data_IF_671829794307
#
_entry.id   IF_671829794307
#
_cell.length_a   1.000
_cell.length_b   1.000
_cell.length_c   1.000
_cell.angle_alpha   90.00
_cell.angle_beta   90.00
_cell.angle_gamma   90.00
#
_symmetry.space_group_name_H-M   'P 1'
#
loop_
_entity.id
_entity.type
_entity.pdbx_description
1 polymer ?
#
# COMPACT_ATOMS: atom_id res chain seq x y z
N UNK A 1 17.28 11.56 -24.36
CA UNK A 1 16.91 11.82 -25.34
C UNK A 1 17.21 11.39 -26.46
N UNK A 2 16.90 11.86 -27.79
CA UNK A 2 16.84 11.51 -29.35
C UNK A 2 18.02 11.70 -29.70
N UNK A 3 19.07 11.16 -30.20
CA UNK A 3 20.26 11.66 -31.16
C UNK A 3 20.45 10.96 -32.59
N UNK A 4 20.01 11.86 -33.44
CA UNK A 4 19.44 11.58 -34.88
C UNK A 4 18.64 10.37 -34.81
N UNK A 5 19.16 8.94 -35.26
CA UNK A 5 17.79 8.05 -35.71
C UNK A 5 17.92 6.84 -34.24
N UNK A 6 18.84 7.53 -32.67
CA UNK A 6 18.84 6.71 -31.77
C UNK A 6 18.22 7.25 -30.63
N UNK A 7 17.89 6.59 -29.69
CA UNK A 7 17.45 6.79 -28.25
C UNK A 7 18.55 6.84 -27.05
N UNK A 8 18.88 7.81 -26.42
CA UNK A 8 19.74 7.48 -25.32
C UNK A 8 19.59 7.67 -24.18
N UNK A 9 19.49 6.43 -23.57
CA UNK A 9 18.62 6.32 -22.19
C UNK A 9 19.72 6.03 -21.03
N UNK A 10 19.76 7.31 -19.87
CA UNK A 10 20.82 6.87 -18.55
C UNK A 10 20.05 6.72 -17.71
N UNK A 11 20.47 5.49 -16.95
CA UNK A 11 19.89 4.53 -15.49
C UNK A 11 19.97 5.64 -14.67
N UNK A 12 19.50 5.19 -13.24
CA UNK A 12 20.11 5.64 -12.15
C UNK A 12 21.13 5.42 -11.50
N UNK A 13 21.80 4.32 -12.32
CA UNK A 13 23.18 3.58 -12.23
C UNK A 13 23.93 4.41 -12.58
N UNK A 14 23.72 5.57 -13.59
CA UNK A 14 24.60 5.98 -14.31
C UNK A 14 25.09 5.44 -16.04
N UNK A 15 24.68 4.41 -15.96
CA UNK A 15 24.43 3.90 -17.18
C UNK A 15 23.91 4.12 -18.34
N UNK A 16 24.50 3.89 -19.62
CA UNK A 16 23.96 4.60 -20.69
C UNK A 16 24.02 3.29 -21.77
N UNK A 17 22.39 3.14 -22.48
CA UNK A 17 22.16 2.75 -23.12
C UNK A 17 21.72 3.58 -24.56
N UNK A 18 22.59 3.01 -26.07
CA UNK A 18 22.10 3.79 -26.99
C UNK A 18 20.72 2.65 -27.81
N UNK A 19 19.74 2.95 -28.42
CA UNK A 19 18.90 2.04 -29.34
C UNK A 19 18.38 2.81 -30.73
N UNK A 20 18.15 1.75 -31.39
CA UNK A 20 17.07 2.88 -32.22
C UNK A 20 15.49 2.80 -32.23
N UNK A 21 15.01 1.68 -31.07
CA UNK A 21 14.02 1.43 -30.30
C UNK A 21 13.84 1.14 -29.25
N UNK A 22 12.95 2.16 -28.60
CA UNK A 22 12.79 1.22 -27.12
C UNK A 22 11.70 1.02 -26.65
N UNK A 23 11.72 -0.31 -25.92
CA UNK A 23 10.30 -0.81 -25.65
C UNK A 23 10.17 -0.93 -23.92
N UNK A 24 8.83 0.09 -23.74
CA UNK A 24 8.03 0.02 -22.32
C UNK A 24 7.55 -0.99 -22.07
N UNK A 25 7.81 -1.83 -21.02
CA UNK A 25 7.41 -3.01 -20.85
C UNK A 25 6.80 -2.80 -19.41
N UNK A 26 7.33 -1.68 -18.73
CA UNK A 26 7.10 -1.55 -17.30
C UNK A 26 5.40 -1.68 -16.62
N UNK A 27 4.70 -2.12 -17.05
CA UNK A 27 3.33 -2.49 -16.36
C UNK A 27 2.71 -0.80 -16.31
N UNK A 28 2.04 -1.36 -14.79
CA UNK A 28 1.31 -0.25 -13.68
C UNK A 28 2.49 0.85 -13.44
N UNK A 29 3.63 0.56 -14.06
CA UNK A 29 5.04 1.41 -13.59
C UNK A 29 5.56 1.09 -11.78
N UNK A 30 6.05 1.93 -10.97
CA UNK A 30 6.09 1.55 -9.48
C UNK A 30 5.12 1.46 -9.22
N UNK A 31 5.26 0.65 -7.80
CA UNK A 31 4.05 0.47 -7.12
C UNK A 31 3.84 1.37 -5.57
N UNK A 32 3.75 2.71 -5.52
CA UNK A 32 4.40 2.94 -3.88
C UNK A 32 2.65 2.86 -3.25
N UNK A 33 2.91 2.30 -1.85
CA UNK A 33 1.82 2.35 -0.52
C UNK A 33 1.14 3.34 -0.34
N UNK A 34 -0.30 3.74 -0.58
CA UNK A 34 -0.96 4.51 0.04
C UNK A 34 -0.64 4.74 1.28
N UNK A 35 -0.09 5.82 2.13
CA UNK A 35 0.35 5.63 3.36
C UNK A 35 -0.76 6.86 4.10
N UNK A 36 -0.65 6.52 5.30
CA UNK A 36 -1.80 7.33 6.49
C UNK A 36 -1.65 8.25 6.30
N UNK A 37 -2.72 9.42 6.47
CA UNK A 37 -2.65 11.59 6.00
C UNK A 37 -2.37 11.72 7.10
N UNK A 38 -1.80 10.97 8.58
CA UNK A 38 -1.57 11.48 9.73
C UNK A 38 -0.09 11.45 9.73
N UNK A 39 0.37 12.62 9.98
CA UNK A 39 2.01 13.30 10.45
C UNK A 39 2.66 12.52 11.47
N UNK A 40 1.92 11.48 12.40
CA UNK A 40 2.61 11.15 13.48
C UNK A 40 3.25 9.32 12.93
N UNK A 41 2.30 8.97 11.62
CA UNK A 41 2.74 7.45 10.46
C UNK A 41 3.96 8.09 10.18
N UNK A 42 4.79 9.28 10.04
CA UNK A 42 5.94 9.68 9.57
C UNK A 42 6.95 9.53 10.06
N UNK A 43 6.70 9.49 11.24
CA UNK A 43 7.24 9.63 12.42
C UNK A 43 8.60 7.92 12.66
N UNK A 44 7.46 7.36 12.51
CA UNK A 44 7.59 5.88 13.05
C UNK A 44 7.38 5.03 11.90
N UNK A 45 7.45 4.92 10.36
CA UNK A 45 7.42 4.81 8.88
C UNK A 45 8.74 3.99 9.32
N UNK A 46 8.64 3.11 9.11
CA UNK A 46 9.75 1.29 9.39
C UNK A 46 10.28 0.89 10.85
N UNK A 47 9.71 1.86 11.68
CA UNK A 47 9.69 1.49 13.09
C UNK A 47 8.76 1.06 13.99
N UNK A 48 7.11 0.84 13.04
CA UNK A 48 6.00 0.58 13.98
C UNK A 48 4.92 0.84 13.09
N UNK A 49 5.33 1.66 11.99
CA UNK A 49 4.36 1.84 11.03
C UNK A 49 5.18 0.75 9.72
N UNK A 50 3.75 0.26 9.28
CA UNK A 50 4.58 -0.04 8.12
C UNK A 50 3.50 -0.47 7.18
N UNK A 51 4.11 -0.42 5.48
CA UNK A 51 3.13 -0.74 4.55
C UNK A 51 3.24 -2.02 3.62
N UNK A 52 3.84 -3.16 4.30
CA UNK A 52 3.95 -3.93 3.71
C UNK A 52 4.79 -5.11 4.69
N UNK A 53 4.33 -6.29 4.59
CA UNK A 53 5.14 -7.57 5.75
C UNK A 53 6.28 -8.41 5.05
N UNK A 54 7.64 -7.70 5.02
CA UNK A 54 8.83 -8.56 4.55
C UNK A 54 9.00 -9.69 4.74
N UNK A 55 8.85 -9.59 6.77
CA UNK A 55 9.37 -10.44 7.39
C UNK A 55 7.96 -11.13 8.92
N UNK A 56 7.27 -12.01 8.44
CA UNK A 56 5.74 -12.28 9.27
C UNK A 56 6.47 -12.37 10.93
N UNK A 57 7.27 -12.78 10.59
CA UNK A 57 7.75 -13.52 12.37
C UNK A 57 8.39 -12.11 13.09
N UNK A 58 8.69 -11.02 12.35
CA UNK A 58 8.83 -10.07 13.13
C UNK A 58 7.58 -9.15 14.48
N UNK A 59 6.27 -9.64 13.83
CA UNK A 59 5.02 -9.64 13.94
C UNK A 59 5.01 -10.59 15.54
N UNK A 60 5.69 -11.60 15.80
CA UNK A 60 5.04 -12.65 16.72
C UNK A 60 5.07 -12.13 18.32
N UNK A 61 4.15 -12.42 18.78
CA UNK A 61 3.64 -11.98 20.48
C UNK A 61 3.75 -10.77 20.34
N UNK A 62 3.01 -10.03 19.75
CA UNK A 62 2.46 -8.23 19.45
C UNK A 62 1.42 -8.16 19.21
N UNK A 63 0.98 -6.96 19.49
CA UNK A 63 -0.67 -6.33 19.71
C UNK A 63 -0.38 -5.77 17.80
N UNK A 64 -0.84 -5.98 17.31
CA UNK A 64 -1.18 -5.26 15.64
C UNK A 64 -2.19 -4.83 15.31
N UNK A 65 -2.38 -3.87 15.03
CA UNK A 65 -3.59 -2.78 14.48
C UNK A 65 -3.18 -2.57 13.05
N UNK A 66 -4.27 -3.15 12.39
CA UNK A 66 -4.33 -3.28 10.48
C UNK A 66 -5.36 -2.38 10.09
N UNK A 67 -5.06 -1.53 9.09
CA UNK A 67 -5.97 -0.66 8.49
C UNK A 67 -6.42 -0.90 6.91
N UNK A 68 -7.45 -1.37 6.44
CA UNK A 68 -7.66 -1.59 5.15
C UNK A 68 -9.22 -2.46 5.16
N UNK A 69 -8.83 -2.54 3.82
CA UNK A 69 -10.75 -3.48 4.17
C UNK A 69 -10.56 -4.03 2.51
N UNK A 70 -9.23 -4.59 1.92
CA UNK A 70 -9.69 -5.40 0.48
C UNK A 70 -8.43 -6.52 0.89
N UNK A 71 -8.26 -7.40 0.00
CA UNK A 71 -7.66 -8.30 0.46
C UNK A 71 -6.43 -8.15 0.78
N UNK A 72 -5.36 -7.64 1.09
CA UNK A 72 -3.71 -7.77 1.59
C UNK A 72 -4.38 -7.38 3.35
N UNK A 73 -5.63 -6.98 3.44
CA UNK A 73 -5.79 -6.59 5.28
C UNK A 73 -6.57 -7.41 5.72
N UNK A 74 -7.20 -8.40 4.65
CA UNK A 74 -7.74 -9.42 4.92
C UNK A 74 -6.83 -10.75 5.52
N UNK A 75 -6.33 -10.88 4.20
CA UNK A 75 -5.10 -12.29 4.50
C UNK A 75 -4.25 -11.94 5.72
N UNK A 76 -3.36 -10.66 5.84
CA UNK A 76 -2.83 -10.70 6.49
C UNK A 76 -3.28 -10.53 8.04
N UNK A 77 -4.24 -9.75 8.09
CA UNK A 77 -5.22 -9.86 9.86
C UNK A 77 -5.41 -11.44 9.32
N UNK A 78 -5.86 -12.45 8.96
CA UNK A 78 -5.93 -14.01 9.31
C UNK A 78 -4.30 -14.72 9.41
N UNK A 79 -3.45 -14.26 8.36
CA UNK A 79 -2.25 -15.27 8.62
C UNK A 79 -1.38 -14.62 9.81
N UNK A 80 -1.32 -13.38 10.35
CA UNK A 80 -0.69 -13.12 11.44
C UNK A 80 -1.36 -13.47 12.77
N UNK A 81 -3.06 -13.63 13.07
CA UNK A 81 -3.49 -14.02 14.22
C UNK A 81 -3.28 -15.24 14.26
N UNK A 82 -2.43 -16.07 13.98
CA UNK A 82 -2.13 -17.31 14.09
C UNK A 82 -0.75 -17.05 15.29
N UNK A 83 -0.38 -16.44 15.58
CA UNK A 83 0.63 -16.04 16.19
C UNK A 83 0.88 -13.94 17.10
N UNK A 84 0.08 -13.68 16.83
CA UNK A 84 -0.07 -12.04 16.78
C UNK A 84 -1.32 -11.55 17.45
N UNK A 85 -1.61 -11.15 18.18
CA UNK A 85 -2.93 -10.18 18.72
C UNK A 85 -3.43 -9.09 17.54
N UNK A 86 -4.10 -9.33 16.98
CA UNK A 86 -4.82 -8.42 15.99
C UNK A 86 -6.41 -8.02 15.63
N UNK A 87 -5.92 -6.54 15.35
CA UNK A 87 -7.08 -5.49 15.59
C UNK A 87 -7.72 -5.04 13.95
N UNK A 88 -8.20 -5.77 13.31
CA UNK A 88 -8.44 -5.16 12.04
C UNK A 88 -9.35 -4.07 12.06
N UNK A 89 -8.98 -2.93 11.52
CA UNK A 89 -9.92 -1.90 10.47
C UNK A 89 -10.14 -1.41 9.76
N UNK A 90 -11.42 -0.85 9.64
CA UNK A 90 -11.78 -0.53 8.55
C UNK A 90 -12.93 0.16 8.63
N UNK A 91 -12.79 1.81 7.39
CA UNK A 91 -13.31 2.79 7.97
C UNK A 91 -14.84 2.47 7.44
N UNK A 92 -15.33 1.35 7.08
CA UNK A 92 -16.81 1.07 6.14
C UNK A 92 -16.86 0.27 7.00
N UNK A 93 -18.46 -0.15 6.88
CA UNK A 93 -19.08 -1.33 7.74
C UNK A 93 -18.92 -2.31 7.65
N UNK A 94 -18.54 -2.68 5.83
CA UNK A 94 -18.51 -3.78 5.01
C UNK A 94 -16.77 -4.18 4.51
N UNK A 95 -16.64 -4.82 4.04
CA UNK A 95 -15.29 -5.40 3.30
C UNK A 95 -15.53 -5.15 2.35
N UNK A 96 -14.59 -4.82 1.28
CA UNK A 96 -14.41 -5.17 -0.57
C UNK A 96 -13.29 -6.01 -0.45
N UNK A 97 -12.70 -6.82 -0.12
CA UNK A 97 -12.09 -8.14 -0.46
C UNK A 97 -12.80 -9.16 -0.37
N UNK A 98 -12.51 -10.24 -1.12
CA UNK A 98 -12.95 -11.40 -1.43
C UNK A 98 -14.15 -11.71 -0.16
N UNK A 99 -15.03 -12.26 -0.36
CA UNK A 99 -15.86 -12.80 0.48
C UNK A 99 -15.52 -13.79 1.35
N UNK A 100 -14.67 -14.97 1.09
CA UNK A 100 -14.61 -15.98 1.51
C UNK A 100 -13.32 -15.54 2.62
N UNK A 101 -12.39 -14.27 2.27
CA UNK A 101 -11.54 -13.94 2.99
C UNK A 101 -12.43 -12.87 4.63
N UNK A 102 -13.46 -12.32 4.28
CA UNK A 102 -14.04 -11.28 4.73
C UNK A 102 -15.15 -12.18 6.21
N UNK A 103 -15.32 -13.68 5.56
CA UNK A 103 -15.79 -14.50 6.39
C UNK A 103 -14.99 -15.70 7.40
N UNK A 104 -13.75 -15.61 6.97
CA UNK A 104 -12.84 -16.14 7.82
C UNK A 104 -12.43 -15.30 8.43
N UNK A 105 -12.52 -13.98 8.61
CA UNK A 105 -12.06 -12.83 9.17
C UNK A 105 -12.59 -12.84 10.73
N UNK A 106 -14.33 -12.89 10.12
CA UNK A 106 -15.68 -12.71 10.95
C UNK A 106 -15.79 -13.82 11.83
N UNK A 107 -15.56 -15.26 11.40
CA UNK A 107 -15.23 -16.59 12.25
C UNK A 107 -14.24 -16.50 13.04
N UNK A 108 -12.66 -15.93 12.77
CA UNK A 108 -11.92 -15.85 13.86
C UNK A 108 -12.45 -14.50 14.26
N UNK A 109 -12.81 -13.43 14.54
CA UNK A 109 -13.58 -12.89 15.68
C UNK A 109 -14.34 -13.55 16.33
N UNK A 110 -15.01 -13.85 16.10
CA UNK A 110 -16.21 -15.02 16.82
C UNK A 110 -15.21 -16.26 17.28
N UNK A 111 -14.65 -16.31 17.12
CA UNK A 111 -13.37 -17.47 17.83
C UNK A 111 -12.41 -16.85 19.00
N UNK A 112 -12.46 -15.48 19.28
CA UNK A 112 -11.65 -14.45 20.00
C UNK A 112 -10.46 -14.15 19.46
N UNK A 113 -9.94 -15.20 18.21
CA UNK A 113 -8.41 -15.08 17.59
C UNK A 113 -8.20 -14.02 16.93
N UNK A 114 -8.67 -12.83 16.94
CA UNK A 114 -9.15 -11.09 16.19
C UNK A 114 -9.79 -10.61 16.57
N UNK A 115 -10.14 -9.30 16.65
CA UNK A 115 -10.79 -8.40 16.81
C UNK A 115 -11.15 -7.34 15.24
N UNK A 116 -11.91 -6.97 15.09
CA UNK A 116 -12.72 -6.25 14.41
C UNK A 116 -12.92 -5.02 14.70
N UNK A 117 -12.89 -3.69 14.09
CA UNK A 117 -13.86 -2.66 14.57
C UNK A 117 -13.91 -1.77 13.08
N UNK A 118 -15.38 -1.96 12.77
CA UNK A 118 -15.78 -1.05 11.85
C UNK A 118 -16.98 -0.29 12.82
N UNK A 119 -17.36 1.07 11.86
CA UNK A 119 -16.91 1.56 10.73
C UNK A 119 -15.84 3.00 11.75
N UNK A 120 -14.43 2.54 11.73
CA UNK A 120 -13.43 3.31 11.93
C UNK A 120 -12.04 4.00 11.43
N UNK A 121 -11.84 5.00 11.22
CA UNK A 121 -10.49 5.18 11.00
C UNK A 121 -9.20 5.77 11.81
N UNK A 122 -7.74 5.94 11.45
CA UNK A 122 -6.71 6.47 12.54
C UNK A 122 -6.98 7.96 12.81
N UNK A 123 -7.09 8.25 13.97
CA UNK A 123 -6.84 9.37 14.20
C UNK A 123 -5.72 10.23 14.45
N UNK A 124 -4.98 9.21 15.09
CA UNK A 124 -3.32 10.04 15.68
C UNK A 124 -2.78 8.68 16.98
N UNK A 125 -1.67 8.58 16.49
CA UNK A 125 -0.42 7.41 16.83
C UNK A 125 0.18 8.01 18.39
N UNK A 126 0.08 7.42 19.29
CA UNK A 126 0.79 7.56 20.82
C UNK A 126 2.02 6.66 20.51
N UNK A 127 3.37 8.03 21.09
CA UNK A 127 4.62 7.04 21.73
C UNK A 127 5.91 7.89 21.20
N UNK A 128 6.88 7.56 22.13
CA UNK A 128 8.05 8.98 21.87
C UNK A 128 8.82 8.02 21.14
N UNK A 129 10.17 6.79 21.27
CA UNK A 129 10.67 6.21 20.51
C UNK A 129 9.83 4.68 19.30
N UNK A 130 8.93 4.20 20.17
CA UNK A 130 8.06 3.31 19.88
C UNK A 130 6.74 3.52 19.81
N UNK A 131 6.17 2.85 19.47
CA UNK A 131 4.18 3.03 19.06
C UNK A 131 3.75 2.17 20.23
N UNK A 132 2.85 2.93 21.19
CA UNK A 132 2.37 2.66 22.00
C UNK A 132 1.03 2.33 21.91
N UNK A 133 0.18 3.07 21.46
CA UNK A 133 -0.96 3.08 21.06
C UNK A 133 -1.44 3.63 19.57
N UNK A 134 -2.78 3.97 19.28
CA UNK A 134 -3.15 4.77 18.40
C UNK A 134 -4.90 5.18 19.37
N UNK A 135 -5.14 5.88 18.90
CA UNK A 135 -6.49 6.51 18.63
C UNK A 135 -7.49 5.63 17.54
N UNK A 136 -8.28 5.67 17.48
CA UNK A 136 -9.53 5.31 16.23
C UNK A 136 -10.72 6.34 16.30
N UNK A 137 -11.15 6.91 15.46
CA UNK A 137 -12.37 7.48 15.51
C UNK A 137 -13.40 7.27 14.20
N UNK A 138 -14.89 6.84 14.43
CA UNK A 138 -15.78 6.59 13.72
C UNK A 138 -16.62 8.31 12.86
N UNK A 139 -17.24 7.60 12.31
CA UNK A 139 -17.79 9.08 11.40
C UNK A 139 -18.78 10.25 11.86
N UNK A 140 -19.22 9.90 13.72
CA UNK A 140 -20.03 10.43 14.60
C UNK A 140 -18.55 11.28 15.53
N UNK A 141 -17.93 11.00 15.25
CA UNK A 141 -16.55 11.70 15.89
C UNK A 141 -16.37 10.77 17.28
N UNK A 142 -16.85 9.62 17.65
CA UNK A 142 -16.46 8.51 18.82
C UNK A 142 -14.94 8.16 18.57
N UNK A 143 -13.85 8.71 19.60
CA UNK A 143 -12.65 7.77 19.57
C UNK A 143 -12.74 6.84 20.48
N UNK A 144 -11.92 5.89 20.21
CA UNK A 144 -11.58 4.64 21.14
C UNK A 144 -9.97 4.68 20.89
N UNK A 145 -9.19 4.13 22.17
CA UNK A 145 -7.79 3.91 22.28
C UNK A 145 -7.59 3.19 22.28
N UNK A 146 -6.58 2.34 21.25
CA UNK A 146 -5.77 0.85 21.41
C UNK A 146 -4.50 0.85 21.38
N UNK A 147 -3.95 -0.19 22.82
CA UNK A 147 -2.53 -0.44 22.65
C UNK A 147 -2.07 -1.29 21.42
N UNK A 148 -0.95 -1.02 21.29
CA UNK A 148 -0.67 -1.37 20.13
C UNK A 148 0.64 -1.42 20.02
N UNK A 149 2.06 -2.30 19.23
CA UNK A 149 3.21 -2.24 19.01
C UNK A 149 3.32 -1.99 17.66
N UNK A 150 2.34 -2.13 16.75
CA UNK A 150 2.84 -1.96 15.59
C UNK A 150 1.44 -1.35 14.41
N UNK A 151 1.50 -0.95 13.59
CA UNK A 151 0.27 -0.83 12.63
C UNK A 151 0.64 -1.04 11.37
N UNK A 152 0.21 -1.52 10.61
CA UNK A 152 -0.47 -2.03 9.06
C UNK A 152 -0.80 -1.02 8.19
N UNK A 153 -0.31 -0.76 6.97
CA UNK A 153 -1.40 -0.01 6.49
C UNK A 153 -1.97 -0.26 4.94
N UNK A 154 -2.70 -0.80 4.43
CA UNK A 154 -3.21 -1.70 3.62
C UNK A 154 -4.51 -0.96 2.67
N UNK A 155 -4.17 0.49 2.21
CA UNK A 155 -5.01 1.42 1.50
C UNK A 155 -5.04 1.23 0.09
N UNK A 156 -4.11 0.05 -0.62
CA UNK A 156 -3.89 -0.12 -2.03
C UNK A 156 -2.62 0.93 -2.56
N UNK A 157 -2.49 0.38 -3.59
CA UNK A 157 -0.94 1.05 -4.51
C UNK A 157 -1.28 2.36 -4.70
N UNK A 158 -0.58 3.34 -5.49
CA UNK A 158 -0.68 4.21 -6.16
C UNK A 158 0.72 3.82 -7.03
N UNK A 159 -0.21 3.73 -8.62
CA UNK A 159 0.94 3.46 -9.48
C UNK A 159 1.59 4.57 -9.83
N UNK A 160 2.85 5.08 -10.62
CA UNK A 160 3.82 6.07 -10.54
C UNK A 160 4.74 5.25 -11.81
N UNK A 161 4.34 6.06 -12.87
CA UNK A 161 5.41 5.85 -14.18
C UNK A 161 6.85 6.19 -14.28
N UNK A 162 7.32 7.50 -12.84
CA UNK A 162 8.52 7.44 -12.57
C UNK A 162 9.04 8.41 -13.59
N UNK A 163 10.26 8.49 -13.92
CA UNK A 163 10.68 9.16 -15.02
C UNK A 163 10.05 8.78 -16.89
N UNK A 164 9.56 7.92 -16.94
CA UNK A 164 8.74 7.68 -18.25
C UNK A 164 8.08 8.30 -18.62
N UNK A 165 7.11 8.89 -17.36
CA UNK A 165 6.16 10.64 -17.27
C UNK A 165 7.23 11.23 -17.70
N UNK A 166 8.19 11.76 -17.87
CA UNK A 166 9.22 13.02 -18.31
C UNK A 166 9.77 13.12 -19.97
N UNK A 167 9.28 11.49 -20.20
CA UNK A 167 9.79 11.33 -21.86
C UNK A 167 8.96 11.76 -22.81
N UNK A 168 7.91 12.71 -22.45
CA UNK A 168 7.40 13.78 -23.39
C UNK A 168 6.77 12.66 -24.08
N UNK A 169 5.59 11.28 -23.19
CA UNK A 169 5.11 10.95 -24.32
C UNK A 169 3.20 11.40 -23.57
N UNK A 170 3.02 11.05 -24.51
CA UNK A 170 1.37 11.63 -24.81
C UNK A 170 0.32 10.54 -23.06
N UNK A 171 -0.10 11.09 -22.37
CA UNK A 171 -0.25 10.38 -21.25
C UNK A 171 -2.15 10.80 -21.15
N UNK A 172 -2.82 9.51 -20.92
CA UNK A 172 -4.31 9.51 -20.22
C UNK A 172 -4.87 9.10 -18.94
N UNK A 173 -4.60 10.21 -18.12
CA UNK A 173 -4.64 9.90 -16.16
C UNK A 173 -3.18 9.39 -16.40
N UNK A 174 -2.74 8.06 -16.18
CA UNK A 174 -1.52 7.17 -15.68
C UNK A 174 -1.33 5.91 -16.93
N UNK A 175 -2.07 6.27 -18.19
CA UNK A 175 -2.23 5.00 -19.03
C UNK A 175 -1.15 5.48 -19.96
N UNK A 176 -0.30 5.09 -21.23
CA UNK A 176 0.61 5.33 -22.19
C UNK A 176 -0.05 5.21 -23.29
N UNK A 177 -1.09 5.55 -24.12
CA UNK A 177 -2.12 5.58 -24.98
C UNK A 177 -0.96 4.82 -26.15
N UNK A 178 -1.51 3.89 -26.76
CA UNK A 178 -0.71 3.20 -28.28
C UNK A 178 -1.35 3.22 -29.18
N UNK A 179 -0.95 3.17 -30.49
CA UNK A 179 -1.38 2.56 -31.47
C UNK A 179 -2.14 0.61 -31.01
N UNK A 180 -2.77 0.46 -31.46
CA UNK A 180 -3.94 -0.87 -31.35
C UNK A 180 -2.71 -1.87 -32.66
N UNK A 181 -2.51 -1.37 -33.51
CA UNK A 181 -1.83 -2.39 -34.55
C UNK A 181 -0.18 -2.51 -34.75
N UNK A 182 0.46 -1.40 -33.94
CA UNK A 182 1.81 -1.91 -33.78
C UNK A 182 2.24 -1.13 -32.73
N UNK A 183 1.40 -1.09 -31.33
CA UNK A 183 1.82 -0.65 -30.02
C UNK A 183 2.46 0.65 -29.98
N UNK A 184 3.02 1.41 -31.17
CA UNK A 184 3.45 2.42 -31.18
C UNK A 184 2.83 3.52 -30.46
N UNK A 185 4.05 4.66 -29.29
CA UNK A 185 3.07 5.64 -28.98
C UNK A 185 2.99 7.06 -29.72
N UNK A 186 2.91 7.97 -29.14
CA UNK A 186 3.58 9.25 -29.57
C UNK A 186 4.65 9.79 -30.27
N UNK A 187 5.97 8.79 -29.96
CA UNK A 187 6.97 8.77 -30.47
C UNK A 187 7.13 8.00 -31.49
N UNK A 188 8.22 8.20 -32.17
CA UNK A 188 8.68 7.46 -33.22
C UNK A 188 10.31 6.59 -32.71
N UNK A 189 9.72 5.24 -32.46
CA UNK A 189 11.24 4.53 -32.10
C UNK A 189 10.68 4.11 -30.71
#
# INVERSE_FOLDING_TARGET
SKEKNNWKIKTSKDKIFIAPNIIIAGGVGSFEPRKFLIKEAEKFENNGVYYSVKDKNYFKNKKVCIFGGGDSALDWAIELSKFAEITLIHRRSEFRGAGNSAEIAKKLEKEGKLKIKTPFQINSIEGQDKINAIIIKDEDGKTEKITTDCVLGFFGLIMKLGPIAEWGLNLEKKHIPVNTENFQTNKEG
#
